data_IF_638278179340
#
_entry.id   IF_638278179340
#
_cell.length_a   1.000
_cell.length_b   1.000
_cell.length_c   1.000
_cell.angle_alpha   90.00
_cell.angle_beta   90.00
_cell.angle_gamma   90.00
#
_symmetry.space_group_name_H-M   'P 1'
#
loop_
_entity.id
_entity.type
_entity.pdbx_description
1 polymer ?
#
# COMPACT_ATOMS: atom_id res chain seq x y z
N UNK A 1 -29.01 -10.85 17.97
CA UNK A 1 -27.91 -10.46 18.32
C UNK A 1 -27.81 -8.93 18.34
N UNK A 2 -28.14 -7.84 18.86
CA UNK A 2 -28.59 -6.66 18.29
C UNK A 2 -27.18 -5.91 18.65
N UNK A 3 -26.62 -5.64 17.37
CA UNK A 3 -25.48 -4.57 17.00
C UNK A 3 -25.77 -2.98 17.70
N UNK A 4 -25.28 -2.68 18.76
CA UNK A 4 -25.65 -1.28 19.72
C UNK A 4 -24.86 -0.48 18.77
N UNK A 5 -25.23 0.85 19.00
CA UNK A 5 -24.61 2.23 18.17
C UNK A 5 -22.81 2.19 18.71
N UNK A 6 -22.72 1.85 20.48
CA UNK A 6 -21.76 2.09 21.04
C UNK A 6 -20.68 0.69 21.14
N UNK A 7 -20.70 -0.15 20.03
CA UNK A 7 -20.09 -1.30 19.78
C UNK A 7 -19.01 -0.73 18.80
N UNK A 8 -19.62 -0.08 17.99
CA UNK A 8 -18.64 0.80 16.64
C UNK A 8 -17.38 1.99 17.03
N UNK A 9 -16.94 1.47 18.16
CA UNK A 9 -15.73 2.32 18.83
C UNK A 9 -14.59 2.38 17.95
N UNK A 10 -14.58 2.98 16.66
CA UNK A 10 -14.09 2.60 15.53
C UNK A 10 -13.18 4.25 16.25
N UNK A 11 -11.64 3.56 17.16
CA UNK A 11 -10.60 3.98 16.80
C UNK A 11 -10.08 4.42 15.79
N UNK A 12 -10.22 5.89 15.65
CA UNK A 12 -9.58 6.16 14.54
C UNK A 12 -8.32 6.09 14.03
N UNK A 13 -7.83 5.09 13.57
CA UNK A 13 -6.34 4.63 13.45
C UNK A 13 -6.49 5.53 11.69
N UNK A 14 -5.42 6.82 12.04
CA UNK A 14 -5.27 7.58 10.73
C UNK A 14 -4.33 6.76 10.23
N UNK A 15 -4.59 6.50 8.85
CA UNK A 15 -3.93 5.47 7.87
C UNK A 15 -3.22 6.70 8.06
N UNK A 16 -1.27 6.24 7.93
CA UNK A 16 0.07 6.75 7.89
C UNK A 16 -0.48 6.58 6.07
N UNK A 17 -1.35 6.26 5.45
CA UNK A 17 -1.43 6.08 4.01
C UNK A 17 -1.33 7.57 3.18
N UNK A 18 -0.22 7.63 2.63
CA UNK A 18 -0.05 8.80 1.55
C UNK A 18 -0.93 9.35 0.90
N UNK A 19 -1.47 10.12 1.00
CA UNK A 19 -2.54 10.30 0.33
C UNK A 19 -2.43 10.67 -1.05
N UNK A 20 -3.00 9.70 -1.44
CA UNK A 20 -3.17 9.91 -2.87
C UNK A 20 -4.54 10.99 -2.93
N UNK A 21 -3.77 12.10 -4.61
CA UNK A 21 -4.90 13.01 -4.93
C UNK A 21 -5.78 12.51 -5.74
N UNK A 22 -6.97 12.82 -5.55
CA UNK A 22 -8.07 12.39 -6.28
C UNK A 22 -8.59 13.71 -7.13
N UNK A 23 -9.02 13.08 -8.66
CA UNK A 23 -8.43 11.36 -9.30
C UNK A 23 -7.28 11.18 -9.31
N UNK A 24 -6.47 10.24 -8.75
CA UNK A 24 -5.51 9.47 -9.70
C UNK A 24 -5.57 8.87 -10.45
N UNK A 25 -4.21 8.45 -11.09
CA UNK A 25 -4.31 7.26 -12.18
C UNK A 25 -4.31 6.04 -11.65
N UNK A 26 -5.00 4.71 -12.14
CA UNK A 26 -4.35 3.43 -11.73
C UNK A 26 -2.71 3.13 -10.81
N UNK A 27 -1.96 4.02 -12.78
CA UNK A 27 -0.32 3.93 -11.96
C UNK A 27 0.19 4.22 -10.83
N UNK A 28 -0.46 5.25 -10.39
CA UNK A 28 -0.41 6.54 -9.29
C UNK A 28 -0.81 5.61 -8.24
N UNK A 29 -1.84 5.10 -8.06
CA UNK A 29 -2.51 4.03 -6.96
C UNK A 29 -1.39 3.10 -6.41
N UNK A 30 -1.02 2.41 -7.74
CA UNK A 30 -0.74 1.03 -8.11
C UNK A 30 1.04 1.57 -7.23
N UNK A 31 1.88 2.66 -7.58
CA UNK A 31 3.03 3.43 -7.28
C UNK A 31 2.86 3.26 -5.75
N UNK A 32 1.71 4.10 -5.20
CA UNK A 32 1.55 4.57 -3.39
C UNK A 32 1.74 3.05 -2.78
N UNK A 33 0.47 1.98 -3.45
CA UNK A 33 0.34 1.00 -2.63
C UNK A 33 1.37 0.14 -2.44
N UNK A 34 2.30 0.06 -3.79
CA UNK A 34 3.88 -0.49 -3.58
C UNK A 34 4.85 -0.03 -2.28
N UNK A 35 4.82 1.69 -2.37
CA UNK A 35 5.75 2.17 -1.28
C UNK A 35 4.99 2.02 -0.29
N UNK A 36 3.64 1.83 -0.53
CA UNK A 36 3.12 1.59 1.69
C UNK A 36 3.58 0.47 2.22
N UNK A 37 3.35 -0.62 1.06
CA UNK A 37 3.37 -2.12 1.51
C UNK A 37 5.53 -2.31 1.85
N UNK A 38 5.82 -1.90 1.30
CA UNK A 38 7.62 -1.79 1.30
C UNK A 38 8.09 -1.65 2.76
N UNK A 39 7.28 -0.13 2.91
CA UNK A 39 7.27 0.74 4.47
C UNK A 39 6.21 -0.32 5.32
N UNK A 40 5.37 -0.83 5.31
CA UNK A 40 4.86 -1.62 5.99
C UNK A 40 5.61 -3.26 6.54
N UNK A 41 6.44 -3.58 5.49
CA UNK A 41 7.47 -4.73 5.69
C UNK A 41 8.83 -4.49 6.10
N UNK A 42 8.69 -2.95 6.68
CA UNK A 42 10.35 -2.72 7.01
C UNK A 42 11.10 -2.62 5.70
N UNK A 43 10.40 -2.56 4.70
CA UNK A 43 12.04 -1.82 3.39
C UNK A 43 12.01 -3.52 2.61
N UNK A 44 11.37 -4.68 2.97
CA UNK A 44 11.57 -5.91 2.81
C UNK A 44 11.01 -6.01 1.05
N UNK A 45 11.46 -5.83 0.06
CA UNK A 45 10.32 -5.74 -1.15
C UNK A 45 10.06 -7.18 -1.76
N UNK A 46 10.95 -8.29 -1.24
CA UNK A 46 10.66 -9.30 -1.41
C UNK A 46 9.04 -10.03 -0.79
N UNK A 47 9.23 -9.52 0.60
CA UNK A 47 8.07 -9.68 1.48
C UNK A 47 6.66 -8.89 0.77
N UNK A 48 7.18 -7.91 0.79
CA UNK A 48 6.09 -6.91 0.02
C UNK A 48 5.74 -7.27 -1.39
N UNK A 49 6.42 -7.75 -2.01
CA UNK A 49 5.72 -8.16 -3.65
C UNK A 49 5.05 -9.42 -3.68
N UNK A 50 5.56 -10.39 -2.23
CA UNK A 50 4.64 -11.43 -2.49
C UNK A 50 3.11 -11.94 -1.16
N UNK A 51 3.41 -10.52 -0.51
CA UNK A 51 2.30 -9.53 0.36
C UNK A 51 0.97 -9.38 -0.98
N UNK A 52 1.78 -7.97 -1.75
CA UNK A 52 0.84 -7.76 -3.24
C UNK A 52 0.27 -8.86 -3.94
N UNK A 53 1.19 -9.51 -3.85
CA UNK A 53 0.67 -10.98 -4.99
C UNK A 53 0.74 -10.99 -6.66
N UNK A 54 2.13 -10.13 -6.55
CA UNK A 54 2.72 -9.72 -7.52
C UNK A 54 4.24 -10.51 -7.59
N UNK A 55 5.00 -10.18 -9.00
CA UNK A 55 6.26 -10.60 -9.19
C UNK A 55 7.08 -9.21 -8.45
N UNK A 56 8.56 -9.97 -8.60
CA UNK A 56 9.33 -9.10 -7.79
C UNK A 56 9.73 -7.81 -9.05
N UNK A 57 9.96 -8.14 -10.16
CA UNK A 57 10.16 -7.17 -11.31
C UNK A 57 8.97 -5.86 -11.37
N UNK A 58 7.62 -6.52 -11.12
CA UNK A 58 6.64 -5.75 -11.39
C UNK A 58 6.77 -5.01 -10.33
N UNK A 59 7.16 -5.05 -8.94
CA UNK A 59 7.39 -4.35 -8.13
C UNK A 59 8.37 -2.75 -8.11
N UNK A 60 9.68 -3.39 -8.70
CA UNK A 60 10.67 -2.39 -8.78
C UNK A 60 10.21 -1.46 -10.42
N UNK A 61 9.94 -2.18 -11.10
CA UNK A 61 9.05 -1.79 -12.31
C UNK A 61 7.71 -0.33 -11.34
N UNK A 62 7.30 -0.51 -10.46
CA UNK A 62 6.45 0.29 -9.84
C UNK A 62 7.06 1.46 -8.79
N UNK A 63 8.16 0.77 -8.29
CA UNK A 63 8.81 1.69 -7.36
C UNK A 63 9.73 2.90 -7.92
N UNK A 64 9.75 2.81 -9.68
CA UNK A 64 10.82 3.32 -10.41
C UNK A 64 12.54 2.83 -10.50
N UNK A 65 12.55 1.42 -9.97
CA UNK A 65 14.15 1.06 -9.88
C UNK A 65 14.77 0.17 -11.13
N UNK A 66 13.48 0.01 -11.82
CA UNK A 66 13.82 -0.81 -13.00
C UNK A 66 14.43 0.11 -13.70
N UNK A 67 15.24 0.48 -13.61
CA UNK A 67 16.49 1.38 -14.52
C UNK A 67 17.49 2.12 -14.27
N UNK A 68 18.33 1.48 -13.36
CA UNK A 68 19.72 1.91 -13.28
C UNK A 68 20.55 0.80 -13.58
N UNK A 69 20.83 1.01 -14.78
CA UNK A 69 21.96 0.54 -15.82
C UNK A 69 23.09 1.41 -16.06
#
# INVERSE_FOLDING_TARGET
>A
GEIRPDDLSLETQTPTASPLPFPASMDEIEQAAARAMVERCGGNKSAAATTLGISRSRLYRLLGEAGAL
#
